data_IF_587258972175
#
_entry.id   IF_587258972175
#
_cell.length_a   1.000
_cell.length_b   1.000
_cell.length_c   1.000
_cell.angle_alpha   90.00
_cell.angle_beta   90.00
_cell.angle_gamma   90.00
#
_symmetry.space_group_name_H-M   'P 1'
#
loop_
_entity.id
_entity.type
_entity.pdbx_description
1 polymer ?
#
# COMPACT_ATOMS: atom_id res chain seq x y z
N UNK A 1 -30.37 0.10 3.17
CA UNK A 1 -29.83 -0.99 1.96
C UNK A 1 -28.36 -1.19 2.30
N UNK A 2 -28.34 -2.47 2.44
CA UNK A 2 -26.83 -3.07 2.82
C UNK A 2 -25.89 -3.00 1.53
N UNK A 3 -24.98 -2.90 1.20
CA UNK A 3 -23.94 -2.52 -0.08
C UNK A 3 -22.87 -3.65 0.44
N UNK A 4 -22.04 -4.10 -0.15
CA UNK A 4 -21.05 -4.97 -0.22
C UNK A 4 -19.85 -5.05 -1.50
N UNK A 5 -19.08 -4.98 -1.81
CA UNK A 5 -18.20 -5.20 -2.44
C UNK A 5 -17.87 -6.89 -2.59
N UNK A 6 -18.41 -7.24 -3.90
CA UNK A 6 -18.16 -8.75 -4.89
C UNK A 6 -16.77 -8.52 -4.86
N UNK A 7 -16.23 -9.51 -5.23
CA UNK A 7 -14.86 -10.06 -6.13
C UNK A 7 -14.91 -11.24 -7.26
N UNK A 8 -15.52 -10.68 -8.43
CA UNK A 8 -15.65 -11.47 -9.78
C UNK A 8 -14.40 -11.64 -10.40
N UNK A 9 -13.24 -12.79 -10.69
CA UNK A 9 -12.33 -12.52 -11.28
C UNK A 9 -12.76 -12.51 -12.85
N UNK A 10 -11.95 -11.66 -13.32
CA UNK A 10 -12.07 -10.92 -14.98
C UNK A 10 -10.60 -11.29 -15.60
N UNK A 11 -10.92 -12.22 -16.76
CA UNK A 11 -10.11 -12.68 -17.58
C UNK A 11 -9.71 -12.04 -18.55
N UNK A 12 -10.30 -11.23 -19.30
CA UNK A 12 -10.61 -9.93 -19.69
C UNK A 12 -10.34 -8.47 -19.92
N UNK A 13 -9.47 -8.19 -18.81
CA UNK A 13 -9.11 -6.84 -18.20
C UNK A 13 -10.38 -5.86 -18.74
N UNK A 14 -11.54 -6.04 -19.04
CA UNK A 14 -12.61 -4.66 -19.50
C UNK A 14 -12.97 -4.31 -18.54
N UNK A 15 -13.42 -5.60 -16.93
CA UNK A 15 -14.21 -4.96 -16.26
C UNK A 15 -13.57 -5.22 -15.20
N UNK A 16 -13.63 -4.21 -14.12
CA UNK A 16 -12.97 -4.36 -12.86
C UNK A 16 -13.17 -5.61 -11.89
N UNK A 17 -12.95 -6.28 -11.24
CA UNK A 17 -12.70 -7.66 -10.22
C UNK A 17 -13.96 -7.09 -9.05
N UNK A 18 -13.25 -6.19 -8.80
CA UNK A 18 -14.08 -5.52 -7.51
C UNK A 18 -15.86 -5.09 -8.22
N UNK A 19 -17.12 -5.74 -7.71
CA UNK A 19 -18.22 -4.77 -8.38
C UNK A 19 -18.68 -4.56 -6.82
N UNK A 20 -19.37 -3.13 -6.98
CA UNK A 20 -20.27 -3.11 -5.66
C UNK A 20 -21.30 -3.60 -6.20
N UNK A 21 -21.98 -4.53 -5.33
CA UNK A 21 -23.55 -4.79 -5.40
C UNK A 21 -24.40 -4.75 -4.04
N UNK A 22 -25.61 -4.60 -4.12
CA UNK A 22 -26.71 -4.61 -2.88
C UNK A 22 -26.85 -6.46 -2.66
N UNK A 23 -26.65 -6.02 -1.05
CA UNK A 23 -26.40 -7.69 -0.25
C UNK A 23 -27.79 -8.56 -0.93
N UNK A 24 -28.72 -7.70 -0.79
CA UNK A 24 -30.17 -8.47 -0.37
C UNK A 24 -30.16 -9.05 -2.50
N UNK A 25 -30.11 -8.38 -3.28
CA UNK A 25 -30.41 -8.78 -4.72
C UNK A 25 -29.87 -9.06 -5.57
N UNK A 26 -28.28 -8.81 -5.23
CA UNK A 26 -27.10 -8.78 -5.62
C UNK A 26 -27.34 -8.00 -7.21
N UNK A 27 -27.98 -6.67 -7.20
CA UNK A 27 -27.89 -5.61 -8.19
C UNK A 27 -26.69 -4.92 -8.24
N UNK A 28 -26.45 -4.74 -9.14
CA UNK A 28 -24.97 -3.97 -9.21
C UNK A 28 -24.67 -2.27 -9.36
N UNK A 29 -23.98 -1.54 -8.40
CA UNK A 29 -24.39 -0.02 -8.66
C UNK A 29 -23.60 0.29 -9.69
N UNK A 30 -24.55 0.85 -10.65
CA UNK A 30 -23.90 1.01 -12.26
C UNK A 30 -22.19 1.97 -11.99
N UNK A 31 -23.23 3.62 -11.47
CA UNK A 31 -22.18 4.41 -11.55
C UNK A 31 -20.81 4.09 -10.92
N UNK A 32 -20.83 3.48 -9.98
CA UNK A 32 -19.49 3.03 -9.54
C UNK A 32 -19.02 2.25 -10.23
N UNK A 33 -19.43 1.32 -10.76
CA UNK A 33 -18.80 -0.42 -10.94
C UNK A 33 -18.12 0.20 -12.58
N UNK A 34 -19.01 1.62 -13.27
CA UNK A 34 -18.90 2.35 -14.19
C UNK A 34 -17.21 2.77 -14.68
N UNK A 35 -17.51 3.42 -13.28
CA UNK A 35 -15.83 4.57 -12.47
C UNK A 35 -14.71 3.07 -12.21
N UNK A 36 -15.03 1.74 -11.80
CA UNK A 36 -14.04 1.41 -11.69
C UNK A 36 -13.18 0.53 -13.22
N UNK A 37 -14.41 -0.10 -14.00
CA UNK A 37 -14.31 -0.22 -15.08
C UNK A 37 -13.32 0.57 -16.26
N UNK A 38 -13.76 1.81 -15.50
CA UNK A 38 -12.48 2.75 -16.67
C UNK A 38 -11.20 2.84 -15.86
N UNK A 39 -11.36 2.48 -14.52
CA UNK A 39 -9.79 2.59 -14.17
C UNK A 39 -9.02 1.69 -14.68
N UNK A 40 -10.12 0.66 -14.31
CA UNK A 40 -9.35 -0.94 -14.83
C UNK A 40 -9.01 -0.70 -16.25
N UNK A 41 -9.49 -0.03 -17.42
CA UNK A 41 -9.05 -0.20 -18.65
C UNK A 41 -7.91 1.19 -18.71
N UNK A 42 -7.43 1.93 -17.57
CA UNK A 42 -6.49 2.74 -17.38
C UNK A 42 -4.92 1.70 -17.02
N UNK A 43 -5.08 0.56 -16.72
CA UNK A 43 -4.51 -0.16 -15.88
C UNK A 43 -3.95 -0.17 -14.66
N UNK A 44 -4.61 0.28 -13.82
CA UNK A 44 -4.36 0.54 -12.55
C UNK A 44 -3.79 -0.85 -11.79
N UNK A 45 -3.07 -0.90 -10.77
CA UNK A 45 -3.33 -1.73 -9.95
C UNK A 45 -3.64 -2.30 -9.29
N UNK A 46 -3.97 -3.92 -9.09
CA UNK A 46 -5.40 -4.53 -8.28
C UNK A 46 -5.78 -3.80 -7.15
N UNK A 47 -4.51 -3.61 -5.89
CA UNK A 47 -4.65 -3.04 -5.02
C UNK A 47 -5.09 -1.73 -4.95
N UNK A 48 -5.01 -0.87 -5.80
CA UNK A 48 -5.56 0.45 -6.50
C UNK A 48 -7.18 0.34 -6.65
N UNK A 49 -7.39 -0.32 -7.65
CA UNK A 49 -8.48 -1.01 -7.41
C UNK A 49 -9.72 -1.37 -6.24
N UNK A 50 -9.13 -2.34 -5.53
CA UNK A 50 -9.58 -2.31 -4.44
C UNK A 50 -9.72 -1.20 -3.38
N UNK A 51 -8.86 -0.51 -3.55
CA UNK A 51 -9.21 0.36 -2.32
C UNK A 51 -10.43 1.64 -2.57
N UNK A 52 -9.96 2.18 -3.81
CA UNK A 52 -11.12 2.46 -4.90
C UNK A 52 -12.32 2.13 -4.89
N UNK A 53 -12.75 0.62 -4.35
CA UNK A 53 -14.08 -0.04 -4.41
C UNK A 53 -14.25 -0.01 -2.84
N UNK A 54 -13.49 0.32 -2.24
CA UNK A 54 -13.77 0.31 -0.60
C UNK A 54 -14.17 2.07 -0.35
N UNK A 55 -13.32 2.92 -0.71
CA UNK A 55 -13.58 4.34 -0.60
C UNK A 55 -15.13 4.74 -1.56
N UNK A 56 -15.49 4.31 -2.35
CA UNK A 56 -16.42 4.64 -3.08
C UNK A 56 -17.69 3.96 -2.39
N UNK A 57 -17.45 2.26 -1.66
CA UNK A 57 -18.68 1.81 -1.02
C UNK A 57 -19.00 2.68 0.48
N UNK A 58 -17.62 3.48 1.15
CA UNK A 58 -18.14 4.26 2.30
C UNK A 58 -18.73 5.45 1.82
N UNK A 59 -18.46 6.37 0.61
CA UNK A 59 -19.39 7.67 0.07
C UNK A 59 -20.73 6.56 -0.11
N UNK A 60 -21.05 5.72 -0.92
CA UNK A 60 -22.47 5.11 -1.22
C UNK A 60 -23.05 5.04 0.12
N UNK A 61 -22.68 4.23 1.17
CA UNK A 61 -23.30 4.29 2.30
C UNK A 61 -23.78 5.52 3.39
N UNK A 62 -23.03 5.96 2.75
CA UNK A 62 -23.04 7.95 3.84
C UNK A 62 -24.78 8.13 2.66
N UNK A 63 -24.22 8.18 0.96
CA UNK A 63 -25.34 8.59 0.67
C UNK A 63 -26.05 8.24 0.91
N UNK A 64 -26.60 6.68 0.51
CA UNK A 64 -27.62 6.54 0.87
C UNK A 64 -28.59 6.47 2.71
N UNK A 65 -27.56 6.18 3.57
CA UNK A 65 -27.79 7.22 4.61
C UNK A 65 -29.12 8.46 5.17
N UNK A 66 -28.35 9.41 3.90
CA UNK A 66 -28.49 11.06 3.93
C UNK A 66 -30.05 10.97 3.30
N UNK A 67 -30.01 10.50 1.93
CA UNK A 67 -30.99 10.52 0.71
C UNK A 67 -31.96 9.38 0.76
N UNK A 68 -31.69 8.33 1.76
CA UNK A 68 -32.53 7.13 1.39
C UNK A 68 -32.48 6.17 0.05
N UNK A 69 -31.19 6.67 -0.76
CA UNK A 69 -31.62 6.40 -1.90
C UNK A 69 -30.07 5.97 -2.44
N UNK A 70 -30.03 5.07 -3.03
CA UNK A 70 -28.39 4.39 -3.92
C UNK A 70 -28.43 4.91 -5.22
N UNK A 71 -29.42 5.60 -5.82
CA UNK A 71 -29.58 6.67 -6.99
C UNK A 71 -28.77 7.98 -6.42
N UNK A 72 -27.80 8.16 -7.49
CA UNK A 72 -27.32 9.25 -7.26
C UNK A 72 -27.66 10.51 -8.84
N UNK A 73 -28.26 11.27 -7.65
CA UNK A 73 -29.10 12.19 -8.81
C UNK A 73 -27.96 13.34 -8.98
N UNK A 74 -27.66 14.11 -10.38
CA UNK A 74 -26.40 14.64 -10.45
C UNK A 74 -26.61 16.64 -10.26
N UNK A 75 -28.31 16.62 -10.18
CA UNK A 75 -28.04 18.07 -9.72
C UNK A 75 -28.19 18.08 -8.34
N UNK A 76 -28.27 16.60 -7.41
CA UNK A 76 -27.65 16.59 -5.85
C UNK A 76 -25.93 16.77 -5.79
N UNK A 77 -25.37 16.48 -6.98
CA UNK A 77 -24.18 16.39 -6.66
C UNK A 77 -23.27 18.01 -6.90
N UNK A 78 -23.58 18.70 -5.51
CA UNK A 78 -22.83 20.30 -5.41
C UNK A 78 -21.44 19.87 -4.70
N UNK A 79 -20.94 21.15 -4.42
CA UNK A 79 -19.84 21.18 -3.45
C UNK A 79 -20.40 21.01 -1.87
N UNK A 80 -21.22 21.56 -1.28
CA UNK A 80 -22.06 21.20 -0.30
C UNK A 80 -21.91 19.86 0.21
N UNK A 81 -22.31 19.01 -1.42
CA UNK A 81 -22.23 17.25 -0.97
C UNK A 81 -21.15 16.96 -0.22
N UNK A 82 -20.08 17.52 -0.98
CA UNK A 82 -18.50 16.72 -0.61
C UNK A 82 -18.25 17.38 0.79
N UNK A 83 -18.48 18.89 0.97
CA UNK A 83 -18.24 19.35 2.19
C UNK A 83 -19.02 18.18 3.41
N UNK A 84 -20.35 18.00 3.20
CA UNK A 84 -21.25 17.32 4.20
C UNK A 84 -20.69 16.23 4.36
N UNK A 85 -19.92 15.45 3.35
CA UNK A 85 -19.39 13.99 3.29
C UNK A 85 -18.08 14.25 4.66
N UNK A 86 -16.95 14.81 3.81
CA UNK A 86 -16.12 15.92 4.86
C UNK A 86 -16.43 15.59 6.43
N UNK A 87 -17.73 16.47 6.80
CA UNK A 87 -18.06 16.87 8.13
C UNK A 87 -18.32 15.18 8.64
N UNK A 88 -18.99 14.57 7.47
CA UNK A 88 -19.38 13.21 8.56
C UNK A 88 -18.50 12.98 9.04
N UNK A 89 -17.43 12.15 8.06
CA UNK A 89 -16.45 11.40 8.36
C UNK A 89 -15.37 12.31 10.06
N UNK A 90 -15.41 13.21 10.33
CA UNK A 90 -14.54 14.01 11.34
C UNK A 90 -15.59 14.01 11.83
N UNK A 91 -16.86 14.08 11.85
CA UNK A 91 -17.68 13.69 13.21
C UNK A 91 -17.96 12.13 14.03
N UNK A 92 -17.16 11.12 13.60
CA UNK A 92 -17.60 9.55 13.88
C UNK A 92 -16.66 9.68 14.46
N UNK A 93 -17.46 8.66 15.73
CA UNK A 93 -16.35 8.38 17.16
C UNK A 93 -15.11 7.86 16.94
N UNK A 94 -14.56 7.71 15.76
CA UNK A 94 -13.20 6.56 15.49
C UNK A 94 -12.98 8.04 15.11
N UNK A 95 -11.73 8.72 15.61
CA UNK A 95 -11.15 9.75 14.73
C UNK A 95 -10.27 9.22 13.69
N UNK A 96 -10.78 10.02 12.61
CA UNK A 96 -10.08 9.51 11.35
C UNK A 96 -8.98 10.22 10.99
N UNK A 97 -7.85 9.81 10.47
CA UNK A 97 -6.43 11.31 10.25
C UNK A 97 -7.15 11.24 8.86
N UNK A 98 -6.87 12.67 8.79
CA UNK A 98 -7.10 13.87 7.95
C UNK A 98 -6.56 13.55 6.19
N UNK A 99 -5.47 12.80 6.57
CA UNK A 99 -5.24 11.97 5.18
C UNK A 99 -5.93 10.94 4.61
N UNK A 100 -6.51 10.05 5.48
CA UNK A 100 -7.70 9.31 5.36
C UNK A 100 -8.74 9.95 4.52
N UNK A 101 -9.33 11.03 5.68
CA UNK A 101 -10.64 11.88 4.81
C UNK A 101 -10.19 12.20 3.22
N UNK A 102 -8.49 13.08 3.09
CA UNK A 102 -8.38 13.58 2.13
C UNK A 102 -8.27 12.48 0.82
N UNK A 103 -8.14 11.40 0.99
CA UNK A 103 -7.52 10.29 0.09
C UNK A 103 -9.53 9.67 -0.30
N UNK A 104 -10.35 10.04 0.77
CA UNK A 104 -11.60 9.21 0.27
C UNK A 104 -11.96 10.14 -0.75
N UNK A 105 -12.01 11.64 0.33
CA UNK A 105 -12.78 12.73 -0.56
C UNK A 105 -11.75 12.73 -2.22
N UNK A 106 -10.92 12.70 -2.43
CA UNK A 106 -10.44 12.76 -4.06
C UNK A 106 -10.40 11.61 -4.56
N UNK A 107 -10.69 10.41 -4.34
CA UNK A 107 -11.39 9.15 -4.86
C UNK A 107 -12.22 9.58 -5.68
N UNK A 108 -13.73 9.98 -4.27
CA UNK A 108 -15.10 10.44 -4.99
C UNK A 108 -15.03 11.33 -5.84
N UNK A 109 -14.42 12.76 -5.33
CA UNK A 109 -14.49 13.70 -6.30
C UNK A 109 -14.22 12.87 -7.86
N UNK A 110 -13.07 12.17 -7.84
CA UNK A 110 -12.95 12.05 -8.99
C UNK A 110 -13.38 11.46 -9.59
N UNK A 111 -14.39 10.11 -9.00
CA UNK A 111 -15.45 9.72 -9.23
C UNK A 111 -16.55 9.77 -9.75
N UNK A 112 -17.17 11.09 -9.32
CA UNK A 112 -18.71 11.74 -9.59
C UNK A 112 -18.44 12.85 -10.44
N UNK A 113 -16.53 13.15 -11.08
CA UNK A 113 -16.81 14.06 -11.95
C UNK A 113 -16.61 13.07 -13.56
N UNK A 114 -15.67 12.11 -13.28
CA UNK A 114 -15.95 11.38 -14.69
C UNK A 114 -17.16 10.95 -15.12
N UNK A 115 -18.36 10.49 -14.29
CA UNK A 115 -19.26 9.65 -14.47
C UNK A 115 -21.05 10.84 -14.75
N UNK A 116 -20.95 12.10 -14.00
CA UNK A 116 -21.47 13.28 -14.41
C UNK A 116 -20.98 14.36 -14.40
N UNK A 117 -20.11 14.34 -15.33
CA UNK A 117 -19.32 15.69 -16.66
C UNK A 117 -20.40 17.34 -15.84
N UNK A 118 -21.40 16.72 -15.88
CA UNK A 118 -22.43 18.16 -16.30
C UNK A 118 -23.22 18.20 -14.78
N UNK A 119 -22.03 17.70 -13.71
CA UNK A 119 -22.90 17.59 -12.27
C UNK A 119 -22.36 19.09 -11.88
N UNK A 120 -22.97 20.04 -10.91
CA UNK A 120 -23.17 21.09 -10.26
C UNK A 120 -21.50 21.17 -9.40
N UNK A 121 -20.84 19.96 -9.63
CA UNK A 121 -19.54 20.12 -8.63
C UNK A 121 -18.22 21.16 -8.93
N UNK A 122 -18.97 21.99 -9.18
CA UNK A 122 -18.31 23.04 -9.76
C UNK A 122 -17.04 23.33 -8.80
N UNK A 123 -16.05 23.37 -8.88
CA UNK A 123 -14.65 23.83 -8.92
C UNK A 123 -15.01 25.63 -9.03
N UNK A 124 -15.01 26.69 -8.36
CA UNK A 124 -14.83 27.82 -8.41
C UNK A 124 -13.64 27.73 -9.54
N UNK A 125 -14.37 28.64 -10.62
CA UNK A 125 -12.97 28.54 -11.63
C UNK A 125 -11.37 28.86 -11.23
N UNK A 126 -10.55 27.75 -11.49
CA UNK A 126 -9.49 28.16 -10.69
C UNK A 126 -8.89 29.21 -11.15
N UNK A 127 -8.73 30.40 -10.15
CA UNK A 127 -7.83 31.20 -10.40
C UNK A 127 -6.82 30.92 -11.25
N UNK A 128 -6.39 31.16 -12.47
CA UNK A 128 -5.35 30.75 -12.62
C UNK A 128 -4.42 32.02 -12.75
N UNK A 129 -4.05 31.28 -10.94
CA UNK A 129 -2.84 32.31 -10.69
C UNK A 129 -1.93 31.48 -11.64
N UNK A 130 -1.00 32.33 -12.31
CA UNK A 130 -0.09 32.16 -13.38
C UNK A 130 0.95 31.65 -12.40
N UNK A 131 1.49 30.15 -12.38
CA UNK A 131 1.76 29.03 -11.60
C UNK A 131 3.52 29.41 -12.64
N UNK A 132 3.16 29.44 -13.33
CA UNK A 132 4.74 29.86 -13.96
C UNK A 132 5.89 31.02 -13.73
N UNK A 133 4.91 32.07 -13.01
CA UNK A 133 6.03 33.30 -12.16
C UNK A 133 6.23 32.56 -10.81
N UNK A 134 5.44 31.69 -9.90
CA UNK A 134 6.54 31.00 -8.66
C UNK A 134 7.40 30.26 -8.49
N UNK A 135 7.53 29.33 -9.93
CA UNK A 135 8.69 28.40 -9.78
C UNK A 135 10.21 28.71 -10.29
N UNK A 136 10.85 28.96 -9.72
CA UNK A 136 12.24 29.37 -9.61
C UNK A 136 12.46 28.27 -10.53
N UNK A 137 13.33 28.83 -11.58
CA UNK A 137 13.69 27.94 -13.07
C UNK A 137 12.29 27.56 -14.34
N UNK A 138 11.41 27.99 -13.87
CA UNK A 138 9.98 27.71 -14.88
C UNK A 138 9.61 25.99 -14.94
N UNK A 139 10.33 25.39 -13.83
CA UNK A 139 10.49 23.88 -14.16
C UNK A 139 9.55 23.45 -12.75
N UNK A 140 8.20 23.73 -13.25
CA UNK A 140 7.13 23.14 -12.15
C UNK A 140 5.85 22.35 -12.95
N UNK A 141 5.80 21.04 -12.67
CA UNK A 141 4.31 20.12 -13.46
C UNK A 141 3.41 21.54 -12.65
N UNK A 142 1.95 21.80 -13.29
CA UNK A 142 0.86 22.58 -13.33
C UNK A 142 0.58 21.53 -12.22
N UNK A 143 0.00 21.88 -10.78
CA UNK A 143 0.07 20.92 -9.69
C UNK A 143 -1.98 20.73 -10.27
N UNK A 144 -2.26 19.77 -10.91
CA UNK A 144 -3.88 19.88 -10.86
C UNK A 144 -4.37 20.20 -9.91
N UNK A 145 -5.67 21.36 -10.23
CA UNK A 145 -6.31 22.50 -8.58
C UNK A 145 -7.15 21.01 -8.28
N UNK A 146 -5.97 20.24 -7.17
CA UNK A 146 -7.31 19.86 -6.17
C UNK A 146 -7.63 20.28 -5.87
N UNK A 147 -8.80 19.33 -5.32
CA UNK A 147 -10.14 19.88 -4.43
C UNK A 147 -9.88 20.93 -3.43
N UNK A 148 -10.49 21.58 -3.53
CA UNK A 148 -10.11 22.84 -2.12
C UNK A 148 -10.99 22.21 -0.99
N UNK A 149 -11.67 21.05 -1.04
CA UNK A 149 -11.71 20.34 -0.07
C UNK A 149 -10.64 19.07 0.90
N UNK A 150 -9.66 20.08 1.41
CA UNK A 150 -8.80 19.33 1.72
C UNK A 150 -8.53 19.54 3.69
N UNK A 151 -8.85 18.41 4.18
CA UNK A 151 -9.02 18.41 5.94
C UNK A 151 -7.25 18.84 6.17
N UNK A 152 -6.88 20.11 6.79
CA UNK A 152 -4.98 19.98 7.51
C UNK A 152 -4.48 18.98 8.17
N UNK A 153 -3.72 18.61 7.13
CA UNK A 153 -3.13 17.18 8.14
C UNK A 153 -1.76 17.50 8.92
N UNK A 154 -1.45 17.28 10.19
CA UNK A 154 0.09 17.82 10.40
C UNK A 154 1.12 16.63 10.03
N UNK A 155 2.50 17.25 9.53
CA UNK A 155 3.14 16.39 9.36
C UNK A 155 3.78 15.91 10.03
N UNK A 156 3.52 14.54 9.81
CA UNK A 156 4.64 13.43 10.66
C UNK A 156 5.53 12.68 10.33
N UNK A 157 6.76 13.51 11.37
CA UNK A 157 7.84 13.28 11.33
C UNK A 157 7.98 11.84 11.48
N UNK A 158 9.00 11.18 10.66
CA UNK A 158 8.80 9.99 10.84
C UNK A 158 9.87 9.09 11.62
N UNK A 159 9.94 9.01 12.81
CA UNK A 159 11.37 9.20 13.43
C UNK A 159 11.82 7.63 13.17
N UNK A 160 13.14 7.59 12.53
CA UNK A 160 13.20 6.02 12.37
C UNK A 160 13.75 5.24 13.81
N UNK A 161 13.72 4.13 14.04
CA UNK A 161 14.20 3.42 14.47
C UNK A 161 15.65 3.24 15.34
N UNK A 162 15.84 3.40 16.43
CA UNK A 162 17.13 3.56 17.01
C UNK A 162 18.12 2.46 16.73
N UNK A 163 19.84 2.18 16.98
CA UNK A 163 20.38 1.27 16.94
C UNK A 163 19.91 0.01 17.56
N UNK A 164 19.79 0.53 19.04
CA UNK A 164 19.05 -0.48 20.08
C UNK A 164 17.93 -1.13 19.82
N UNK A 165 16.75 -0.46 19.60
CA UNK A 165 15.53 -0.87 18.98
C UNK A 165 15.78 -2.15 17.71
N UNK A 166 16.79 -1.33 17.01
CA UNK A 166 16.96 -3.06 15.25
C UNK A 166 17.45 -4.25 16.40
N UNK A 167 18.55 -3.60 17.33
CA UNK A 167 19.49 -4.76 17.67
C UNK A 167 18.51 -6.13 18.11
N UNK A 168 17.70 -5.07 19.21
CA UNK A 168 16.74 -6.08 19.51
C UNK A 168 15.48 -6.74 19.18
N UNK A 169 15.23 -6.20 17.94
CA UNK A 169 14.32 -7.11 17.70
C UNK A 169 15.28 -7.54 16.69
N UNK A 170 16.15 -7.01 16.10
CA UNK A 170 17.06 -8.59 15.09
C UNK A 170 17.17 -10.34 15.98
N UNK A 171 17.75 -9.69 17.22
CA UNK A 171 18.01 -10.83 18.47
C UNK A 171 16.90 -11.50 18.57
N UNK A 172 15.39 -11.14 18.40
CA UNK A 172 14.36 -11.55 18.46
C UNK A 172 14.10 -12.69 17.39
N UNK A 173 14.65 -13.01 16.75
CA UNK A 173 14.15 -14.35 15.54
C UNK A 173 15.39 -14.60 15.81
N UNK A 174 14.39 -16.66 15.44
CA UNK A 174 14.73 -17.96 15.31
C UNK A 174 15.12 -18.19 14.49
N UNK A 175 14.76 -17.62 13.42
CA UNK A 175 14.89 -18.25 11.70
C UNK A 175 15.27 -17.32 10.58
N UNK A 176 16.17 -18.69 9.94
CA UNK A 176 17.03 -18.01 9.00
C UNK A 176 16.25 -16.84 7.66
N UNK A 177 15.16 -17.46 7.67
CA UNK A 177 14.45 -17.31 6.44
C UNK A 177 13.81 -15.33 7.23
N UNK A 178 13.38 -15.45 8.55
CA UNK A 178 12.92 -14.18 8.96
C UNK A 178 14.07 -13.52 8.87
N UNK A 179 15.65 -13.53 9.41
CA UNK A 179 16.23 -12.94 9.12
C UNK A 179 16.80 -12.50 8.09
N UNK A 180 16.54 -13.05 7.10
CA UNK A 180 16.87 -12.93 5.51
C UNK A 180 15.73 -11.96 4.97
N UNK A 181 14.52 -12.23 5.43
CA UNK A 181 13.52 -11.33 4.96
C UNK A 181 13.94 -9.82 5.24
N UNK A 182 13.75 -9.70 6.91
CA UNK A 182 14.29 -8.52 7.20
C UNK A 182 15.57 -7.76 7.25
N UNK A 183 16.86 -8.61 7.11
CA UNK A 183 18.10 -7.95 6.66
C UNK A 183 17.88 -7.18 5.16
N UNK A 184 16.86 -8.06 4.25
CA UNK A 184 16.84 -7.07 3.07
C UNK A 184 16.18 -5.92 3.22
N UNK A 185 15.31 -6.03 4.20
CA UNK A 185 14.83 -4.71 4.07
C UNK A 185 15.68 -3.31 5.02
N UNK A 186 16.28 -4.24 5.81
CA UNK A 186 17.52 -3.56 7.04
C UNK A 186 18.40 -2.81 5.89
N UNK A 187 19.36 -3.77 5.41
CA UNK A 187 20.21 -3.81 4.38
C UNK A 187 20.07 -3.42 3.11
N UNK A 188 19.22 -3.52 2.22
CA UNK A 188 19.39 -3.30 0.88
C UNK A 188 18.09 -2.40 0.46
N UNK A 189 17.15 -2.01 2.00
CA UNK A 189 16.04 -1.08 1.65
C UNK A 189 14.97 -1.64 1.23
N UNK A 190 14.74 -2.56 0.79
CA UNK A 190 13.27 -3.38 0.03
C UNK A 190 12.69 -3.11 0.52
N UNK A 191 11.25 -2.80 -0.25
CA UNK A 191 9.98 -2.92 0.20
C UNK A 191 9.46 -4.09 0.28
N UNK A 192 8.34 -4.20 1.71
CA UNK A 192 7.99 -5.31 2.01
C UNK A 192 7.06 -5.84 0.64
N UNK A 193 6.66 -5.03 -0.22
CA UNK A 193 5.87 -5.89 -1.87
C UNK A 193 7.18 -6.48 -2.63
N UNK A 194 8.18 -5.82 -2.38
CA UNK A 194 9.41 -6.23 -3.19
C UNK A 194 10.24 -7.56 -2.90
N UNK A 195 10.40 -7.38 -1.63
CA UNK A 195 10.46 -8.92 -0.63
C UNK A 195 9.58 -9.93 -0.61
N UNK A 196 8.47 -9.73 -0.86
CA UNK A 196 7.35 -10.96 -1.04
C UNK A 196 7.68 -11.17 -2.23
N UNK A 197 7.66 -10.36 -3.24
CA UNK A 197 7.75 -10.61 -4.95
C UNK A 197 8.97 -11.43 -5.39
N UNK A 198 9.97 -11.38 -4.60
CA UNK A 198 11.33 -12.38 -5.11
C UNK A 198 11.29 -13.45 -5.31
N UNK A 199 11.82 -13.89 -6.35
CA UNK A 199 11.51 -15.81 -7.08
C UNK A 199 13.28 -15.69 -6.35
N UNK A 200 13.75 -17.12 -6.67
CA UNK A 200 14.88 -17.96 -6.94
C UNK A 200 15.50 -16.73 -7.67
N UNK A 201 15.50 -16.93 -8.75
CA UNK A 201 15.93 -16.61 -9.77
C UNK A 201 16.07 -14.78 -10.09
N UNK A 202 15.83 -14.49 -9.01
CA UNK A 202 16.21 -12.79 -8.67
C UNK A 202 17.31 -12.48 -8.19
N UNK A 203 17.99 -13.75 -7.69
CA UNK A 203 19.15 -13.98 -7.08
C UNK A 203 20.32 -14.48 -8.28
N UNK A 204 20.98 -13.31 -7.88
CA UNK A 204 22.33 -13.26 -9.26
C UNK A 204 23.36 -13.42 -8.17
N UNK A 205 23.28 -14.44 -7.57
CA UNK A 205 24.61 -15.10 -6.09
C UNK A 205 26.11 -14.38 -6.74
N UNK A 206 26.47 -15.55 -8.56
CA UNK A 206 27.58 -14.85 -9.10
C UNK A 206 27.86 -13.42 -9.25
N UNK A 207 27.25 -12.50 -9.40
CA UNK A 207 27.03 -10.94 -9.56
C UNK A 207 27.17 -10.70 -8.01
N UNK A 208 26.39 -11.27 -7.11
CA UNK A 208 26.68 -10.14 -5.58
C UNK A 208 25.38 -9.34 -6.30
N UNK A 209 24.43 -9.62 -6.63
CA UNK A 209 23.02 -8.40 -7.28
C UNK A 209 21.85 -9.52 -6.80
N UNK A 210 20.75 -8.48 -6.79
CA UNK A 210 19.50 -8.81 -6.63
C UNK A 210 18.35 -7.62 -7.57
N UNK A 211 17.78 -8.88 -8.32
CA UNK A 211 16.88 -8.33 -9.18
C UNK A 211 15.69 -7.78 -8.42
N UNK A 212 15.15 -6.84 -8.64
CA UNK A 212 14.13 -6.37 -7.86
C UNK A 212 13.33 -5.42 -8.53
N UNK A 213 12.15 -5.76 -8.27
CA UNK A 213 10.24 -5.57 -9.50
C UNK A 213 9.91 -4.42 -8.40
N UNK A 214 9.91 -3.29 -9.18
CA UNK A 214 9.34 -1.91 -7.94
C UNK A 214 8.10 -1.46 -9.07
N UNK A 215 7.65 -0.56 -8.41
CA UNK A 215 6.26 -0.08 -8.55
C UNK A 215 6.37 0.55 -10.04
N UNK A 216 4.94 -0.12 -10.56
CA UNK A 216 5.22 0.30 -12.12
C UNK A 216 5.77 -0.69 -13.05
N UNK A 217 5.86 -2.09 -12.48
CA UNK A 217 6.54 -2.70 -13.19
C UNK A 217 8.04 -2.89 -13.60
N UNK A 218 8.62 -1.58 -12.99
CA UNK A 218 10.07 -1.40 -13.07
C UNK A 218 11.19 -1.95 -12.14
N UNK A 219 12.13 -2.75 -13.09
CA UNK A 219 13.03 -3.97 -12.82
C UNK A 219 14.51 -2.70 -11.94
N UNK A 220 14.96 -3.38 -11.69
CA UNK A 220 16.26 -2.62 -10.99
C UNK A 220 17.06 -3.76 -10.25
N UNK A 221 18.29 -3.92 -10.50
CA UNK A 221 19.49 -4.24 -10.02
C UNK A 221 20.11 -3.65 -8.78
N UNK A 222 20.14 -4.40 -7.61
CA UNK A 222 20.88 -3.76 -5.89
C UNK A 222 22.15 -5.02 -6.29
N UNK A 223 23.01 -3.85 -5.39
CA UNK A 223 23.86 -5.06 -5.11
C UNK A 223 23.73 -5.44 -3.98
N UNK A 224 24.05 -6.98 -3.92
CA UNK A 224 23.85 -7.44 -2.43
C UNK A 224 24.86 -7.53 -1.16
N UNK A 225 24.99 -6.72 -0.10
CA UNK A 225 25.72 -6.78 1.14
C UNK A 225 26.19 -8.14 1.23
N UNK A 226 27.21 -8.37 1.57
CA UNK A 226 28.11 -10.11 2.02
C UNK A 226 27.31 -10.48 3.17
N UNK A 227 26.31 -9.64 4.41
CA UNK A 227 26.08 -9.98 5.01
C UNK A 227 24.43 -10.53 5.15
N UNK A 228 23.75 -9.81 3.74
CA UNK A 228 22.42 -10.60 2.92
C UNK A 228 22.69 -11.40 2.46
N UNK A 229 24.02 -11.82 1.50
CA UNK A 229 24.09 -13.00 0.85
C UNK A 229 24.62 -14.28 1.74
N UNK A 230 25.35 -14.11 3.01
CA UNK A 230 25.17 -14.77 4.19
C UNK A 230 23.77 -15.41 4.61
N UNK A 231 22.73 -14.64 5.11
CA UNK A 231 21.43 -14.82 5.62
C UNK A 231 20.82 -15.55 4.66
N UNK A 232 20.85 -14.87 3.30
CA UNK A 232 19.86 -15.52 2.22
C UNK A 232 20.78 -16.92 1.66
N UNK A 233 22.11 -17.52 1.63
CA UNK A 233 22.75 -18.47 1.58
C UNK A 233 22.67 -19.93 2.43
N UNK A 234 22.02 -18.93 3.97
CA UNK A 234 21.93 -19.70 5.21
C UNK A 234 20.28 -20.55 4.94
N UNK A 235 19.81 -19.54 4.71
CA UNK A 235 18.02 -19.69 4.37
C UNK A 235 17.68 -20.47 3.68
N UNK A 236 18.30 -20.76 2.60
CA UNK A 236 18.22 -21.32 1.21
C UNK A 236 18.87 -22.63 1.32
N UNK A 237 20.23 -23.50 2.08
CA UNK A 237 20.69 -24.30 2.12
C UNK A 237 20.04 -25.01 3.32
N UNK A 238 19.47 -24.49 4.22
CA UNK A 238 19.80 -25.36 5.29
C UNK A 238 18.27 -24.97 6.23
N UNK A 239 17.35 -24.05 5.86
CA UNK A 239 15.86 -24.09 6.14
C UNK A 239 14.86 -23.95 5.11
N UNK A 240 15.32 -23.68 3.95
CA UNK A 240 14.19 -23.70 2.78
C UNK A 240 13.76 -25.24 2.55
N UNK A 241 12.94 -25.24 2.77
CA UNK A 241 12.16 -26.76 2.51
C UNK A 241 12.26 -26.79 0.80
N UNK A 242 12.21 -27.78 0.57
CA UNK A 242 12.92 -28.58 -0.92
C UNK A 242 10.90 -28.50 -1.38
N UNK A 243 10.91 -27.62 -2.70
CA UNK A 243 9.40 -27.43 -3.41
C UNK A 243 9.48 -26.71 -4.67
N UNK A 244 8.63 -27.35 -5.34
CA UNK A 244 8.62 -26.62 -6.64
C UNK A 244 8.30 -25.25 -7.24
N UNK A 245 8.13 -24.72 -5.73
CA UNK A 245 8.06 -23.09 -5.87
C UNK A 245 9.11 -22.36 -5.83
N UNK A 246 8.92 -21.10 -7.18
CA UNK A 246 9.83 -20.73 -7.65
C UNK A 246 10.49 -19.43 -6.62
N UNK A 247 8.73 -18.95 -5.76
CA UNK A 247 9.21 -17.87 -4.77
C UNK A 247 10.41 -18.12 -3.75
N UNK A 248 11.03 -16.87 -3.55
CA UNK A 248 12.16 -16.94 -2.52
C UNK A 248 12.20 -17.39 -1.34
N UNK A 249 11.08 -16.68 -0.97
CA UNK A 249 10.70 -17.18 0.52
C UNK A 249 9.10 -17.75 0.45
N UNK A 250 8.96 -18.81 1.32
CA UNK A 250 8.47 -19.74 1.40
C UNK A 250 8.04 -19.83 2.74
N UNK A 251 6.43 -20.44 3.23
CA UNK A 251 6.36 -20.75 4.55
C UNK A 251 6.91 -22.20 4.90
N UNK A 252 7.52 -22.17 6.09
CA UNK A 252 8.36 -22.74 6.88
C UNK A 252 7.17 -24.35 7.55
N UNK A 253 6.09 -23.86 7.48
CA UNK A 253 5.37 -24.92 8.74
C UNK A 253 4.04 -25.28 8.24
N UNK A 254 3.17 -25.62 8.25
CA UNK A 254 1.42 -26.13 8.22
C UNK A 254 1.54 -26.70 6.58
N UNK A 255 0.22 -26.65 7.03
CA UNK A 255 -0.48 -27.22 5.10
C UNK A 255 0.04 -26.68 3.87
N UNK A 256 0.29 -25.41 4.28
CA UNK A 256 1.70 -24.36 3.12
C UNK A 256 2.57 -24.16 3.11
N UNK A 257 3.28 -25.60 3.47
CA UNK A 257 4.74 -25.50 3.73
C UNK A 257 5.54 -25.72 1.90
N UNK A 258 6.18 -25.09 1.92
CA UNK A 258 6.91 -24.62 0.71
C UNK A 258 6.02 -23.68 0.12
N UNK A 259 5.17 -23.51 0.03
CA UNK A 259 4.21 -22.82 -0.62
C UNK A 259 4.60 -20.73 -0.49
N UNK A 260 4.83 -19.74 -1.31
CA UNK A 260 4.92 -18.87 -1.40
C UNK A 260 4.29 -18.34 -0.49
N UNK A 261 5.88 -17.66 0.54
CA UNK A 261 4.35 -16.89 1.47
C UNK A 261 4.30 -15.96 1.51
N UNK A 262 2.87 -15.45 2.07
CA UNK A 262 1.63 -14.76 1.98
C UNK A 262 2.06 -13.02 2.44
N UNK A 263 1.63 -11.79 1.93
CA UNK A 263 1.15 -10.86 2.59
C UNK A 263 0.60 -10.59 4.08
N UNK A 264 -0.02 -11.31 3.83
CA UNK A 264 -0.45 -12.04 5.96
C UNK A 264 0.49 -12.51 6.49
N UNK A 265 0.79 -13.79 6.29
CA UNK A 265 2.39 -14.27 6.82
C UNK A 265 3.26 -13.22 7.10
N UNK A 266 3.81 -12.58 6.32
CA UNK A 266 4.59 -11.20 6.29
C UNK A 266 3.94 -10.01 7.60
N UNK A 267 2.99 -9.75 7.29
CA UNK A 267 2.33 -8.62 8.39
C UNK A 267 2.55 -9.74 9.58
N UNK A 268 2.14 -10.66 9.62
CA UNK A 268 2.28 -11.80 10.93
C UNK A 268 3.44 -11.87 11.70
N UNK A 269 4.51 -11.98 10.92
CA UNK A 269 5.83 -12.26 11.47
C UNK A 269 6.46 -10.58 12.66
N UNK A 270 5.66 -9.79 11.42
CA UNK A 270 6.72 -8.39 12.41
C UNK A 270 5.27 -8.15 13.24
N UNK A 271 4.11 -8.30 13.44
CA UNK A 271 3.34 -8.23 14.66
C UNK A 271 3.73 -9.64 15.73
N UNK A 272 4.28 -10.23 15.39
CA UNK A 272 4.60 -11.78 16.57
C UNK A 272 6.03 -11.00 17.07
N UNK A 273 7.02 -10.15 16.51
CA UNK A 273 8.37 -9.81 17.09
C UNK A 273 8.21 -8.41 17.87
N UNK A 274 6.99 -7.56 17.39
CA UNK A 274 6.68 -6.30 17.82
C UNK A 274 6.26 -6.82 19.34
N UNK A 275 5.32 -7.47 18.91
CA UNK A 275 4.81 -8.23 20.86
C UNK A 275 5.76 -8.58 21.80
N UNK A 276 6.50 -9.21 21.18
CA UNK A 276 7.91 -9.89 22.23
C UNK A 276 8.63 -9.54 22.32
N UNK A 277 8.94 -8.41 21.59
CA UNK A 277 9.61 -7.24 22.00
C UNK A 277 9.98 -5.47 22.16
N UNK A 278 8.57 -5.88 22.61
CA UNK A 278 7.63 -4.32 22.94
C UNK A 278 8.27 -3.05 21.82
N UNK A 279 8.65 -3.30 20.79
CA UNK A 279 8.93 -2.55 19.90
C UNK A 279 7.82 -1.83 18.89
N UNK A 280 6.56 -1.46 19.45
CA UNK A 280 5.22 -0.98 18.93
C UNK A 280 5.78 -0.19 17.53
N UNK A 281 6.76 0.41 17.01
CA UNK A 281 7.11 1.69 15.93
C UNK A 281 7.95 -0.01 14.62
N UNK A 282 8.11 -1.44 15.59
CA UNK A 282 9.14 -1.91 14.13
C UNK A 282 8.07 -2.42 13.27
N UNK A 283 8.34 -1.90 11.77
CA UNK A 283 7.25 -2.40 10.89
C UNK A 283 8.27 -2.22 9.53
N UNK A 284 7.84 -2.89 8.35
CA UNK A 284 8.97 -3.26 7.30
C UNK A 284 9.16 -1.56 6.54
N UNK A 285 8.53 -0.64 6.71
CA UNK A 285 8.38 0.86 6.52
C UNK A 285 9.69 1.65 6.83
N UNK A 286 9.73 1.31 8.99
CA UNK A 286 10.37 1.66 9.38
C UNK A 286 11.95 1.32 9.09
N UNK A 287 12.10 0.19 8.91
CA UNK A 287 13.56 -0.41 8.70
C UNK A 287 13.74 0.14 7.34
N UNK A 288 13.30 0.09 5.95
CA UNK A 288 13.66 0.44 5.12
C UNK A 288 13.74 2.26 5.58
N UNK A 289 13.60 2.88 6.26
CA UNK A 289 13.83 4.30 6.88
C UNK A 289 15.43 4.34 7.23
N UNK A 290 15.48 2.85 8.25
CA UNK A 290 16.60 3.08 8.71
C UNK A 290 18.03 2.81 7.41
N UNK A 291 17.68 2.23 6.55
CA UNK A 291 18.57 1.67 5.24
C UNK A 291 18.71 3.38 4.80
N UNK A 292 17.92 4.15 4.51
CA UNK A 292 18.03 5.15 3.65
C UNK A 292 18.41 5.94 4.42
N UNK A 293 18.49 6.13 6.10
CA UNK A 293 18.72 7.18 6.63
C UNK A 293 20.34 7.40 7.14
N UNK A 294 21.09 6.10 6.99
CA UNK A 294 22.46 5.69 7.87
C UNK A 294 23.03 4.71 6.54
N UNK A 295 24.10 5.03 6.32
CA UNK A 295 24.65 4.37 5.39
C UNK A 295 25.87 3.72 6.73
N UNK A 296 25.35 2.13 6.97
CA UNK A 296 25.66 1.49 7.17
C UNK A 296 25.00 0.74 8.98
N UNK A 297 24.93 -0.36 8.91
CA UNK A 297 24.58 -0.61 10.66
C UNK A 297 25.85 -0.77 11.18
N UNK A 298 25.97 -0.34 12.85
CA UNK A 298 27.70 -0.67 13.41
C UNK A 298 28.20 -1.95 13.26
N UNK A 299 29.36 -1.99 13.44
CA UNK A 299 30.42 -3.81 12.92
C UNK A 299 29.78 -4.63 14.27
N UNK A 300 29.27 -4.20 15.48
CA UNK A 300 28.58 -5.14 16.71
C UNK A 300 27.45 -5.91 15.84
N UNK A 301 26.86 -5.48 14.92
CA UNK A 301 25.36 -6.10 14.05
C UNK A 301 26.10 -7.57 13.44
N UNK A 302 27.40 -7.11 13.13
CA UNK A 302 28.17 -8.24 12.25
C UNK A 302 28.87 -9.34 13.32
N UNK A 303 29.09 -9.28 14.41
CA UNK A 303 29.26 -10.58 14.90
C UNK A 303 29.31 -11.03 16.36
N UNK A 304 27.41 -10.69 16.52
CA UNK A 304 26.77 -11.33 17.31
C UNK A 304 25.24 -12.32 16.60
N UNK A 305 26.11 -12.72 15.11
CA UNK A 305 25.32 -14.17 14.51
C UNK A 305 26.47 -15.41 15.07
N UNK A 306 26.13 -15.75 16.11
CA UNK A 306 27.13 -16.49 17.02
C UNK A 306 27.13 -17.63 15.97
N UNK A 307 27.69 -18.80 16.58
CA UNK A 307 27.71 -20.21 15.31
C UNK A 307 26.26 -20.71 15.66
N UNK A 308 25.40 -20.60 14.21
CA UNK A 308 24.14 -22.07 14.86
C UNK A 308 24.26 -23.47 14.77
#
# INVERSE_FOLDING_TARGET
MTFRIAHKPSNNHVHCPYRIVEQTTGREIDWINRYLDYEMLRRLADTTLRTYAHELLHFLRWWEGVHHTDVVAKDALTESTLLDYVRFQSGQERELTGATINQRVAIVDRALRIIFPDAPLQTAPALQTNYWQRAPMGIGKPRSALSRLRVKTPKRTIVPLSVDEVARFWSSFRNSRDLAIVGLMLLQGLRSQEVWDLNRDDLLLSEAQIRVRGKGNKTRFLPLAPEAMQLLDHYLRLERPQTSSNALFVSLKGTARGARMTPAGLRSLFRYHRRTTGIKTANPHRFRHYATSRTMPPRSMRSDCGPW
#
